data_IF_160768033880
#
_entry.id   IF_160768033880
#
_cell.length_a   1.000
_cell.length_b   1.000
_cell.length_c   1.000
_cell.angle_alpha   90.00
_cell.angle_beta   90.00
_cell.angle_gamma   90.00
#
_symmetry.space_group_name_H-M   'P 1'
#
loop_
_entity.id
_entity.type
_entity.pdbx_description
1 polymer ?
#
# COMPACT_ATOMS: atom_id res chain seq x y z
N UNK A 1 5.48 -22.74 -1.66
CA UNK A 1 4.37 -21.02 -1.24
C UNK A 1 4.07 -20.23 -0.31
N UNK A 2 4.35 -19.07 0.39
CA UNK A 2 3.87 -18.75 1.32
C UNK A 2 2.47 -18.48 0.95
N UNK A 3 2.27 -18.26 2.51
CA UNK A 3 0.93 -17.97 3.68
C UNK A 3 0.56 -17.29 3.42
N UNK A 4 -0.78 -17.00 3.62
CA UNK A 4 -1.77 -15.71 3.51
C UNK A 4 -1.15 -14.91 4.51
N UNK A 5 -0.70 -13.59 4.82
CA UNK A 5 -0.48 -12.88 5.98
C UNK A 5 1.16 -12.59 5.93
N UNK A 6 1.95 -13.33 5.17
CA UNK A 6 3.80 -13.62 4.92
C UNK A 6 4.00 -11.88 4.35
N UNK A 7 5.02 -11.55 4.77
CA UNK A 7 5.66 -10.67 4.28
C UNK A 7 5.37 -10.61 3.01
N UNK A 8 5.78 -11.79 2.30
CA UNK A 8 5.75 -11.55 0.72
C UNK A 8 4.43 -11.08 0.02
N UNK A 9 3.30 -11.94 0.35
CA UNK A 9 2.47 -11.66 -0.07
C UNK A 9 1.86 -10.57 0.15
N UNK A 10 2.23 -9.38 1.97
CA UNK A 10 1.40 -8.37 2.02
C UNK A 10 2.48 -7.27 0.97
N UNK A 11 3.76 -7.32 1.17
CA UNK A 11 4.52 -7.02 0.63
C UNK A 11 3.94 -6.51 -1.10
N UNK A 12 3.88 -7.82 -1.75
CA UNK A 12 3.50 -7.65 -3.60
C UNK A 12 1.87 -6.90 -3.32
N UNK A 13 0.73 -7.24 -2.36
CA UNK A 13 -0.61 -6.32 -2.03
C UNK A 13 -0.21 -5.18 -2.17
N UNK A 14 0.47 -4.59 -1.00
CA UNK A 14 0.37 -2.93 -0.34
C UNK A 14 1.27 -2.52 -1.76
N UNK A 15 2.41 -3.04 -2.57
CA UNK A 15 3.76 -2.46 -3.39
C UNK A 15 2.97 -2.56 -4.97
N UNK A 16 1.59 -3.25 -4.61
CA UNK A 16 0.77 -3.16 -6.07
C UNK A 16 0.38 -1.82 -5.79
N UNK A 17 -0.69 -1.65 -4.98
CA UNK A 17 -1.24 -0.71 -4.30
C UNK A 17 -0.68 1.02 -4.72
N UNK A 18 0.66 0.82 -3.65
CA UNK A 18 1.42 1.90 -3.99
C UNK A 18 2.18 2.47 -5.43
N UNK A 19 2.08 1.19 -6.48
CA UNK A 19 2.52 1.47 -8.02
C UNK A 19 1.32 1.85 -8.50
N UNK A 20 0.06 1.83 -8.71
CA UNK A 20 -0.84 2.15 -9.36
C UNK A 20 -0.90 3.69 -8.82
N UNK A 21 -1.04 4.06 -8.01
CA UNK A 21 -0.77 5.55 -7.65
C UNK A 21 0.38 6.30 -8.18
N UNK A 22 1.40 5.59 -8.31
CA UNK A 22 2.56 6.54 -9.50
C UNK A 22 1.93 6.20 -10.91
N UNK A 23 1.56 5.44 -11.05
CA UNK A 23 1.09 4.75 -12.24
C UNK A 23 0.44 6.23 -12.77
N UNK A 24 -0.69 6.61 -12.27
CA UNK A 24 -1.83 7.49 -12.11
C UNK A 24 -0.89 8.39 -12.17
N UNK A 25 -0.34 9.32 -11.27
CA UNK A 25 0.16 10.28 -11.19
C UNK A 25 1.03 10.78 -12.57
N UNK A 26 1.88 9.66 -12.65
CA UNK A 26 3.05 9.34 -14.38
C UNK A 26 2.16 9.77 -15.19
N UNK A 27 1.13 8.95 -15.85
CA UNK A 27 0.43 9.08 -16.58
C UNK A 27 -0.28 10.82 -16.88
N UNK A 28 -0.77 10.75 -16.06
CA UNK A 28 -1.17 12.64 -16.02
C UNK A 28 -0.10 13.21 -16.51
N UNK A 29 1.22 13.24 -16.22
CA UNK A 29 1.94 14.31 -16.20
C UNK A 29 2.52 13.64 -17.68
N UNK A 30 2.91 12.87 -18.08
CA UNK A 30 3.15 12.22 -19.63
C UNK A 30 1.54 13.02 -20.61
N UNK A 31 1.02 13.17 -20.01
CA UNK A 31 -0.12 13.87 -21.07
C UNK A 31 -0.40 15.12 -20.90
N UNK A 32 0.29 15.81 -19.91
CA UNK A 32 -0.06 17.30 -19.49
C UNK A 32 1.39 17.96 -20.14
N UNK A 33 2.34 17.12 -19.88
CA UNK A 33 3.45 17.59 -19.86
C UNK A 33 4.09 18.78 -21.82
N UNK A 34 5.00 19.93 -21.20
CA UNK A 34 5.53 20.31 -22.91
C UNK A 34 7.25 19.87 -22.52
N UNK A 35 7.61 19.20 -21.78
CA UNK A 35 8.99 19.74 -21.61
C UNK A 35 9.73 17.83 -21.61
N UNK A 36 10.50 17.99 -22.74
CA UNK A 36 10.69 16.34 -23.18
C UNK A 36 11.42 15.38 -22.10
N UNK A 37 12.04 16.07 -20.92
CA UNK A 37 12.60 15.15 -20.07
C UNK A 37 11.67 14.77 -19.05
N UNK A 38 10.71 15.58 -18.91
CA UNK A 38 9.65 15.33 -17.87
C UNK A 38 8.54 14.23 -18.67
N UNK A 39 8.33 14.27 -19.56
CA UNK A 39 7.77 13.14 -20.26
C UNK A 39 8.37 12.11 -20.54
N UNK A 40 9.74 11.48 -20.77
CA UNK A 40 10.35 10.60 -20.75
C UNK A 40 10.59 10.23 -19.22
N UNK A 41 10.91 10.96 -18.35
CA UNK A 41 10.83 10.20 -16.75
C UNK A 41 9.16 9.91 -16.36
N UNK A 42 8.23 10.33 -16.77
CA UNK A 42 6.77 9.87 -16.99
C UNK A 42 6.73 8.60 -17.24
N UNK A 43 7.31 8.50 -18.91
CA UNK A 43 6.44 7.06 -19.09
C UNK A 43 7.50 5.97 -18.97
N UNK A 44 8.58 6.34 -18.55
CA UNK A 44 9.74 5.07 -17.78
C UNK A 44 8.82 5.13 -16.27
N UNK A 45 8.71 5.66 -15.53
CA UNK A 45 8.00 5.44 -14.36
C UNK A 45 6.59 4.62 -14.51
N UNK A 46 5.79 5.06 -15.48
CA UNK A 46 4.28 4.29 -15.63
C UNK A 46 5.25 3.14 -16.70
N UNK A 47 5.44 3.18 -17.45
CA UNK A 47 6.01 1.61 -17.79
C UNK A 47 7.28 0.47 -16.76
N UNK A 48 7.50 1.09 -16.38
CA UNK A 48 8.63 0.36 -14.88
C UNK A 48 7.34 -0.02 -14.45
N UNK A 49 6.73 0.70 -13.54
CA UNK A 49 5.92 -0.01 -11.93
C UNK A 49 4.90 -0.62 -12.87
N UNK A 50 3.79 -0.38 -14.14
CA UNK A 50 3.07 -1.10 -14.66
C UNK A 50 3.63 -2.32 -14.94
N UNK A 51 4.95 -2.62 -15.24
CA UNK A 51 5.73 -4.29 -15.22
C UNK A 51 5.90 -4.82 -13.97
N UNK A 52 6.30 -4.08 -12.69
CA UNK A 52 5.92 -4.63 -11.62
C UNK A 52 4.52 -4.74 -10.80
N UNK A 53 3.62 -3.92 -11.18
CA UNK A 53 2.76 -4.69 -10.89
C UNK A 53 2.20 -5.61 -11.41
N UNK A 54 2.27 -6.19 -12.30
CA UNK A 54 1.95 -7.32 -13.23
C UNK A 54 2.55 -8.79 -12.96
N UNK A 55 4.28 -8.61 -12.39
CA UNK A 55 4.63 -8.97 -11.75
C UNK A 55 4.23 -9.53 -10.53
N UNK A 56 3.93 -8.83 -9.71
CA UNK A 56 3.24 -9.18 -8.38
C UNK A 56 1.96 -9.45 -8.12
N UNK A 57 0.73 -8.94 -9.04
CA UNK A 57 -0.02 -9.73 -9.36
C UNK A 57 0.12 -11.58 -9.71
N UNK A 58 1.06 -12.01 -10.93
CA UNK A 58 1.13 -12.98 -11.25
C UNK A 58 1.87 -14.11 -10.27
N UNK A 59 2.67 -13.35 -9.35
CA UNK A 59 3.15 -14.25 -8.00
C UNK A 59 1.82 -14.43 -7.32
N UNK A 60 1.12 -13.43 -6.63
CA UNK A 60 -0.02 -13.47 -5.77
C UNK A 60 -1.29 -14.37 -6.63
N UNK A 61 -0.97 -14.50 -7.72
CA UNK A 61 -2.12 -15.62 -8.41
C UNK A 61 -1.32 -16.94 -8.58
N UNK A 62 -0.16 -17.04 -8.85
CA UNK A 62 0.63 -18.77 -8.15
C UNK A 62 0.47 -18.97 -7.10
N UNK A 63 0.38 -18.30 -5.66
CA UNK A 63 -0.03 -18.38 -4.49
C UNK A 63 -0.96 -18.09 -4.11
N UNK A 64 -2.14 -18.21 -4.64
CA UNK A 64 -3.92 -18.75 -4.69
C UNK A 64 -3.92 -17.19 -3.58
N UNK A 65 -3.04 -16.22 -3.36
CA UNK A 65 -3.42 -15.20 -2.55
C UNK A 65 -4.22 -14.02 -2.92
N UNK A 66 -5.04 -13.47 -1.95
CA UNK A 66 -5.50 -12.33 -2.40
C UNK A 66 -5.22 -11.13 -3.10
N UNK A 67 -5.39 -10.95 -4.44
CA UNK A 67 -4.88 -9.52 -4.99
C UNK A 67 -4.58 -8.57 -4.28
N UNK A 68 -5.68 -7.90 -3.19
CA UNK A 68 -5.59 -6.77 -2.87
C UNK A 68 -5.45 -7.31 -1.08
N UNK A 69 -4.73 -6.63 -0.29
CA UNK A 69 -4.57 -6.15 1.33
C UNK A 69 -5.98 -6.46 1.60
N UNK A 70 -6.19 -7.96 2.53
CA UNK A 70 -7.48 -8.23 3.08
C UNK A 70 -7.31 -7.32 4.77
N UNK A 71 -6.95 -6.75 5.09
CA UNK A 71 -6.17 -6.25 6.54
C UNK A 71 -5.93 -5.13 6.43
N UNK A 72 -6.05 -4.13 7.07
CA UNK A 72 -5.65 -2.85 6.83
C UNK A 72 -3.93 -2.44 6.63
N UNK A 73 -3.47 -1.51 5.52
CA UNK A 73 -1.98 -1.03 5.06
C UNK A 73 -1.18 -1.71 6.30
N UNK A 74 -0.17 -2.55 5.53
CA UNK A 74 1.06 -2.96 5.93
C UNK A 74 0.54 -3.89 7.39
N UNK A 75 0.00 -4.38 7.34
CA UNK A 75 -0.44 -5.27 8.34
C UNK A 75 0.20 -6.45 8.53
N UNK A 76 1.44 -6.99 7.38
CA UNK A 76 2.49 -7.95 7.52
C UNK A 76 3.77 -7.50 8.28
N UNK A 77 3.73 -6.05 8.28
CA UNK A 77 5.12 -5.26 8.47
C UNK A 77 5.08 -5.33 10.45
N UNK A 78 3.78 -5.50 11.34
CA UNK A 78 3.48 -5.74 12.40
C UNK A 78 4.03 -7.52 12.65
N UNK A 79 4.00 -8.23 12.02
CA UNK A 79 5.12 -9.26 12.50
C UNK A 79 6.03 -9.38 11.96
N UNK A 80 7.31 -8.46 11.39
CA UNK A 80 8.25 -8.56 11.19
C UNK A 80 9.02 -7.30 12.02
N UNK A 81 8.52 -5.92 11.85
CA UNK A 81 9.74 -5.34 12.53
C UNK A 81 8.86 -4.21 12.75
N UNK A 82 9.20 -3.61 14.37
CA UNK A 82 8.37 -2.28 14.71
C UNK A 82 8.07 -0.85 14.21
N UNK A 83 7.93 0.24 14.46
CA UNK A 83 6.83 1.41 14.24
C UNK A 83 7.19 2.43 14.00
N UNK A 84 8.76 2.44 13.06
CA UNK A 84 9.11 3.89 12.45
C UNK A 84 8.93 4.37 10.83
N UNK A 85 8.58 3.68 10.43
CA UNK A 85 8.13 4.27 9.38
C UNK A 85 7.18 5.20 8.78
N UNK A 86 6.16 5.02 9.76
CA UNK A 86 4.36 5.94 10.07
C UNK A 86 4.62 7.25 9.53
N UNK A 87 6.53 7.94 9.77
CA UNK A 87 5.70 9.74 9.28
C UNK A 87 5.89 9.97 8.10
N UNK A 88 6.61 8.94 6.92
CA UNK A 88 6.87 9.56 6.02
C UNK A 88 5.82 9.50 4.64
N UNK A 89 5.07 8.38 4.98
CA UNK A 89 3.63 8.56 3.80
C UNK A 89 2.08 9.27 3.61
N UNK A 90 2.51 9.88 4.90
CA UNK A 90 0.68 10.57 4.76
C UNK A 90 0.00 10.05 5.28
N UNK A 91 -0.29 8.89 6.10
CA UNK A 91 -1.90 7.80 6.19
C UNK A 91 -1.77 7.62 7.50
N UNK A 92 -2.34 8.99 8.18
CA UNK A 92 -2.07 8.22 9.40
C UNK A 92 -3.46 8.35 9.83
N UNK A 93 -4.20 7.03 10.26
CA UNK A 93 -5.39 6.53 10.83
C UNK A 93 -5.72 7.56 12.34
N UNK A 94 -6.49 8.07 12.65
CA UNK A 94 -6.40 8.84 13.80
C UNK A 94 -6.61 7.45 14.58
N UNK A 95 -6.02 7.42 16.23
CA UNK A 95 -6.42 6.66 17.09
C UNK A 95 -7.86 6.85 17.51
N UNK A 96 -8.77 6.07 17.26
CA UNK A 96 -10.01 6.18 17.79
C UNK A 96 -9.77 5.85 19.11
N UNK A 97 -9.22 6.87 20.14
CA UNK A 97 -9.41 6.59 21.35
C UNK A 97 -10.96 6.69 22.26
N UNK A 98 -12.12 5.28 21.65
CA UNK A 98 -13.27 5.51 22.57
C UNK A 98 -12.41 4.72 24.04
N UNK A 99 -12.06 5.21 24.93
CA UNK A 99 -12.15 5.00 26.34
C UNK A 99 -13.53 5.65 26.57
N UNK A 100 -14.45 4.51 27.19
CA UNK A 100 -15.59 5.02 27.98
C UNK A 100 -16.69 3.54 28.15
N UNK A 101 -16.37 2.35 28.86
CA UNK A 101 -17.20 1.36 29.36
C UNK A 101 -17.80 2.50 30.42
N UNK A 102 -18.71 3.39 30.09
CA UNK A 102 -19.78 4.03 31.27
C UNK A 102 -20.84 2.77 31.70
N UNK A 103 -20.10 1.94 32.37
CA UNK A 103 -20.98 1.27 33.69
C UNK A 103 -20.71 1.59 34.98
N UNK A 104 -21.54 2.55 35.21
CA UNK A 104 -22.37 2.33 36.52
C UNK A 104 -21.47 2.26 37.80
N UNK A 105 -21.21 3.77 38.52
CA UNK A 105 -21.22 3.80 39.91
C UNK A 105 -21.94 5.16 40.37
N UNK A 106 -23.11 5.35 39.82
CA UNK A 106 -23.83 6.46 41.10
C UNK A 106 -23.85 5.58 41.99
N UNK A 107 -23.65 6.07 43.34
CA UNK A 107 -23.83 5.61 45.19
C UNK A 107 -23.37 6.19 46.10
N UNK A 108 -23.53 7.36 47.09
CA UNK A 108 -22.91 7.86 48.06
C UNK A 108 -22.24 9.03 48.27
#
# INVERSE_FOLDING_TARGET
MPVAGSVDVGFAQDMTVHHQQAVEMAGWERDHTRDPALYQLAYDIESTQTQQIGRMQGWLGLWDAAAFPTGGHMAWMSAALGRVWWIFLGWGAEPDLDGGDVDGAAED
#
